data_IF_719548667679
#
_entry.id   IF_719548667679
#
_cell.length_a   1.000
_cell.length_b   1.000
_cell.length_c   1.000
_cell.angle_alpha   90.00
_cell.angle_beta   90.00
_cell.angle_gamma   90.00
#
_symmetry.space_group_name_H-M   'P 1'
#
loop_
_entity.id
_entity.type
_entity.pdbx_description
1 polymer ?
#
# COMPACT_ATOMS: atom_id res chain seq x y z
N UNK A 1 -6.49 -4.58 1.90
CA UNK A 1 -6.36 -3.17 3.23
C UNK A 1 -7.34 -4.01 4.22
N UNK A 2 -8.35 -4.39 3.81
CA UNK A 2 -9.85 -4.50 4.93
C UNK A 2 -9.81 -5.75 5.77
N UNK A 3 -8.25 -5.92 6.29
CA UNK A 3 -8.22 -7.12 6.88
C UNK A 3 -7.15 -6.65 7.85
N UNK A 4 -6.55 -5.15 7.74
CA UNK A 4 -5.19 -4.91 8.36
C UNK A 4 -5.87 -3.66 9.27
N UNK A 5 -4.90 -3.77 10.49
CA UNK A 5 -5.18 -2.43 11.52
C UNK A 5 -5.11 -1.06 10.79
N UNK A 6 -5.96 -0.14 11.42
CA UNK A 6 -6.22 1.51 10.36
C UNK A 6 -4.54 1.93 10.77
N UNK A 7 -3.70 1.65 12.35
CA UNK A 7 -2.46 2.08 12.64
C UNK A 7 -1.45 1.70 11.42
N UNK A 8 -1.50 0.09 10.96
CA UNK A 8 -0.44 -0.22 10.22
C UNK A 8 -0.29 0.46 8.54
N UNK A 9 -2.08 0.64 8.48
CA UNK A 9 -2.15 1.04 7.47
C UNK A 9 -1.84 2.61 7.53
N UNK A 10 -2.10 3.12 8.21
CA UNK A 10 -1.67 4.96 8.69
C UNK A 10 -0.30 4.92 8.49
N UNK A 11 0.64 4.21 9.25
CA UNK A 11 1.71 4.20 9.43
C UNK A 11 2.71 4.43 7.98
N UNK A 12 2.36 3.09 7.29
CA UNK A 12 2.67 2.85 6.16
C UNK A 12 2.93 3.71 5.20
N UNK A 13 1.76 4.49 4.96
CA UNK A 13 1.47 5.79 4.34
C UNK A 13 1.83 6.53 4.72
N UNK A 14 2.29 6.99 5.56
CA UNK A 14 3.01 7.99 6.29
C UNK A 14 5.12 7.76 5.86
N UNK A 15 5.34 6.71 6.06
CA UNK A 15 6.25 6.11 5.47
C UNK A 15 6.59 6.69 3.99
N UNK A 16 5.71 5.71 3.32
CA UNK A 16 5.63 6.02 1.68
C UNK A 16 5.92 7.46 1.60
N UNK A 17 4.91 7.86 1.77
CA UNK A 17 5.22 9.58 1.45
C UNK A 17 6.40 10.32 1.73
N UNK A 18 6.90 10.13 2.89
CA UNK A 18 8.22 10.68 3.66
C UNK A 18 9.22 10.16 2.85
N UNK A 19 9.54 8.59 2.55
CA UNK A 19 10.31 8.38 1.33
C UNK A 19 10.43 8.91 0.17
N UNK A 20 9.01 8.98 -0.21
CA UNK A 20 9.10 9.81 -1.43
C UNK A 20 9.59 11.19 -1.97
N UNK A 21 8.98 12.08 -0.90
CA UNK A 21 9.07 13.49 -0.53
C UNK A 21 10.94 13.47 -0.05
N UNK A 22 11.48 12.82 0.26
CA UNK A 22 13.09 12.90 0.37
C UNK A 22 13.13 12.62 -1.10
N UNK A 23 13.02 11.63 -1.66
CA UNK A 23 13.66 11.16 -2.79
C UNK A 23 13.30 12.44 -4.21
N UNK A 24 12.08 12.98 -3.90
CA UNK A 24 12.01 13.88 -4.80
C UNK A 24 12.72 15.26 -4.74
N UNK A 25 12.86 14.94 -3.45
CA UNK A 25 13.83 16.50 -2.57
C UNK A 25 15.33 16.51 -3.68
N UNK A 26 15.61 15.31 -3.49
CA UNK A 26 17.37 14.68 -3.57
C UNK A 26 17.36 14.99 -5.10
N UNK A 27 16.33 14.80 -5.67
CA UNK A 27 16.06 14.64 -7.77
C UNK A 27 15.70 15.96 -8.01
N UNK A 28 15.51 17.12 -7.12
CA UNK A 28 14.40 18.42 -7.10
C UNK A 28 13.78 18.05 -8.56
N UNK A 29 12.76 17.18 -7.86
CA UNK A 29 11.34 16.75 -8.88
C UNK A 29 10.68 17.11 -8.10
N UNK A 30 9.38 18.10 -8.59
CA UNK A 30 7.80 18.69 -8.50
C UNK A 30 7.21 17.84 -8.79
N UNK A 31 6.44 16.63 -7.84
CA UNK A 31 4.93 16.11 -7.81
C UNK A 31 3.85 16.85 -8.39
N UNK A 32 3.18 15.30 -9.09
CA UNK A 32 2.04 16.42 -10.04
C UNK A 32 1.14 16.36 -8.70
N UNK A 33 0.94 15.38 -7.58
CA UNK A 33 0.15 15.60 -6.18
C UNK A 33 0.98 16.53 -5.27
N UNK A 34 0.87 17.45 -4.50
CA UNK A 34 1.46 17.71 -3.95
C UNK A 34 1.54 17.30 -2.35
N UNK A 35 2.18 16.76 -1.51
CA UNK A 35 2.08 15.84 -0.32
C UNK A 35 2.90 16.83 1.00
N UNK A 36 1.99 17.55 1.76
CA UNK A 36 2.36 18.06 2.88
C UNK A 36 2.24 17.02 4.12
N UNK A 37 4.01 17.16 4.58
CA UNK A 37 4.66 16.17 5.26
C UNK A 37 4.36 16.67 7.09
N UNK A 38 4.01 15.88 8.30
CA UNK A 38 3.98 16.37 9.23
C UNK A 38 4.65 17.23 9.35
N UNK A 39 4.37 18.24 10.30
CA UNK A 39 5.19 19.33 11.31
C UNK A 39 4.12 20.16 12.27
N UNK A 40 4.24 21.34 13.10
CA UNK A 40 4.39 21.21 14.12
C UNK A 40 2.23 21.52 14.57
N UNK A 41 1.53 21.83 13.46
CA UNK A 41 0.55 22.48 12.98
C UNK A 41 -0.46 21.35 12.15
N UNK A 42 0.32 20.46 11.69
CA UNK A 42 0.05 19.13 10.88
C UNK A 42 0.68 17.95 11.47
N UNK A 43 -0.06 17.01 12.45
CA UNK A 43 0.18 15.97 12.78
C UNK A 43 0.63 14.95 12.08
N UNK A 44 -0.30 14.69 10.78
CA UNK A 44 -0.41 13.96 9.79
C UNK A 44 -0.50 13.91 8.83
N UNK A 45 0.35 13.15 7.49
CA UNK A 45 0.37 13.69 6.28
C UNK A 45 -0.98 13.20 5.28
N UNK A 46 -0.65 14.49 4.54
CA UNK A 46 -2.00 14.69 3.30
C UNK A 46 -1.34 14.89 2.55
N UNK A 47 -2.39 14.50 1.23
CA UNK A 47 -2.13 15.00 -0.13
C UNK A 47 -3.15 15.69 -1.08
N UNK A 48 -2.29 16.76 -1.37
CA UNK A 48 -3.15 17.31 -2.66
C UNK A 48 -4.07 16.83 -3.63
N UNK A 49 -4.88 17.07 -4.38
CA UNK A 49 -5.37 16.77 -6.08
C UNK A 49 -4.57 17.57 -6.75
N UNK A 50 -4.27 16.70 -8.12
CA UNK A 50 -3.62 17.03 -9.16
C UNK A 50 -3.99 18.66 -9.64
N UNK A 51 -5.53 19.31 -9.38
CA UNK A 51 -6.29 20.41 -9.43
C UNK A 51 -5.59 21.74 -8.53
N UNK A 52 -5.55 21.21 -7.03
CA UNK A 52 -5.21 21.60 -5.93
C UNK A 52 -3.92 22.12 -5.52
N UNK A 53 -3.26 21.35 -5.90
CA UNK A 53 -1.47 21.12 -5.77
C UNK A 53 -0.72 22.23 -6.31
N UNK A 54 0.04 22.88 -5.42
CA UNK A 54 0.88 24.17 -5.50
C UNK A 54 -0.09 25.28 -5.85
N UNK A 55 -1.36 25.57 -5.88
CA UNK A 55 -2.36 26.22 -6.15
C UNK A 55 -3.20 26.55 -4.92
N UNK A 56 -2.25 26.97 -3.52
CA UNK A 56 -3.41 27.22 -2.16
C UNK A 56 -2.15 28.49 -1.57
N UNK A 57 -2.79 28.88 -0.47
CA UNK A 57 -2.37 29.57 0.52
C UNK A 57 -1.82 28.50 1.93
N UNK A 58 -1.55 29.34 3.01
CA UNK A 58 -1.66 28.51 4.50
C UNK A 58 -3.54 27.11 4.75
N UNK A 59 -3.14 25.80 4.09
CA UNK A 59 -4.33 25.44 4.62
C UNK A 59 -4.15 24.62 5.69
N UNK A 60 -5.10 24.99 6.82
CA UNK A 60 -5.15 24.13 8.11
C UNK A 60 -5.30 22.79 8.01
N UNK A 61 -4.77 22.14 9.14
CA UNK A 61 -5.02 20.32 9.26
C UNK A 61 -6.41 20.05 8.89
N UNK A 62 -6.85 18.55 8.35
CA UNK A 62 -8.29 18.32 7.97
C UNK A 62 -8.51 18.13 9.85
N UNK A 63 -9.87 19.02 9.86
CA UNK A 63 -10.28 18.12 11.17
C UNK A 63 -9.94 19.43 12.45
N UNK A 64 -9.38 20.39 12.23
CA UNK A 64 -8.67 21.81 12.81
C UNK A 64 -9.85 22.35 13.00
N UNK A 65 -10.20 23.00 14.14
CA UNK A 65 -11.23 24.01 14.51
C UNK A 65 -10.68 24.99 14.39
N UNK A 66 -9.82 25.52 13.68
CA UNK A 66 -9.06 27.05 13.88
C UNK A 66 -9.58 27.83 12.64
N UNK A 67 -10.57 29.01 12.77
CA UNK A 67 -10.74 29.65 11.66
C UNK A 67 -9.52 29.89 10.48
N UNK A 68 -9.92 29.93 9.46
CA UNK A 68 -9.07 30.28 8.11
C UNK A 68 -8.38 31.22 8.47
N UNK A 69 -7.28 32.30 9.01
CA UNK A 69 -7.11 33.20 9.20
C UNK A 69 -6.72 33.77 7.94
N UNK A 70 -7.83 34.64 7.34
CA UNK A 70 -7.73 35.96 6.69
C UNK A 70 -7.02 36.08 5.34
N UNK A 71 -7.76 35.04 3.92
CA UNK A 71 -7.12 36.22 2.67
C UNK A 71 -8.77 36.62 2.01
N UNK A 72 -8.39 38.00 1.96
CA UNK A 72 -9.90 38.79 1.37
C UNK A 72 -9.80 38.39 -0.56
N UNK A 73 -9.85 37.45 -0.72
CA UNK A 73 -9.53 36.99 -2.15
C UNK A 73 -10.53 36.01 -2.70
N UNK A 74 -12.27 35.82 -2.83
CA UNK A 74 -12.69 35.34 -3.26
C UNK A 74 -12.84 33.74 -2.74
N UNK A 75 -14.32 33.34 -3.46
CA UNK A 75 -15.38 32.50 -2.62
C UNK A 75 -14.68 30.93 -3.42
N UNK A 76 -13.07 31.29 -3.80
CA UNK A 76 -12.27 30.35 -4.32
C UNK A 76 -12.57 29.37 -3.40
N UNK A 77 -13.37 27.71 -3.63
CA UNK A 77 -13.05 26.71 -2.93
C UNK A 77 -11.28 26.55 -2.31
N UNK A 78 -11.62 26.85 -0.73
CA UNK A 78 -10.57 26.14 -0.09
C UNK A 78 -10.33 24.67 -0.46
N UNK A 79 -8.99 24.51 -0.82
CA UNK A 79 -8.76 23.43 -1.34
C UNK A 79 -8.42 22.60 -0.61
N UNK A 80 -9.07 21.24 -0.16
CA UNK A 80 -8.87 20.19 0.78
C UNK A 80 -8.18 19.23 0.34
N UNK A 81 -7.02 18.95 1.36
CA UNK A 81 -6.17 17.53 1.40
C UNK A 81 -6.55 16.61 1.67
N UNK A 82 -6.37 15.42 1.19
CA UNK A 82 -6.80 14.27 1.01
C UNK A 82 -6.17 13.41 2.23
N UNK A 83 -6.38 12.88 3.14
CA UNK A 83 -5.73 12.12 4.04
C UNK A 83 -5.23 10.94 3.91
N UNK A 84 -3.94 11.16 4.19
CA UNK A 84 -2.74 9.63 4.13
C UNK A 84 -3.38 8.61 4.98
N UNK A 85 -4.42 8.37 6.31
CA UNK A 85 -4.20 8.20 7.41
C UNK A 85 -5.97 7.86 7.88
N UNK A 86 -6.02 6.89 8.52
CA UNK A 86 -7.74 6.06 8.82
C UNK A 86 -7.86 5.97 10.15
N UNK A 87 -8.42 6.41 11.15
CA UNK A 87 -8.52 6.07 12.92
C UNK A 87 -9.82 4.74 12.81
N UNK A 88 -10.23 4.40 11.90
CA UNK A 88 -10.83 3.12 11.76
C UNK A 88 -10.94 2.17 10.74
N UNK A 89 -11.45 1.05 11.19
CA UNK A 89 -10.74 -0.39 9.82
C UNK A 89 -11.71 0.55 8.35
N UNK A 90 -11.40 -0.27 7.72
CA UNK A 90 -12.16 0.87 6.46
C UNK A 90 -13.50 0.10 5.83
N UNK A 91 -13.83 -0.88 6.74
CA UNK A 91 -15.24 -1.93 5.85
C UNK A 91 -16.04 -0.70 7.38
N UNK A 92 -15.27 -0.41 8.49
CA UNK A 92 -16.49 0.63 9.36
C UNK A 92 -16.40 1.87 8.91
N UNK A 93 -15.24 1.76 8.21
CA UNK A 93 -15.24 3.90 7.38
C UNK A 93 -16.55 3.96 6.70
N UNK A 94 -16.33 2.76 5.87
CA UNK A 94 -17.04 2.58 4.41
C UNK A 94 -18.68 2.85 4.89
N UNK A 95 -18.92 2.37 6.53
CA UNK A 95 -20.18 2.69 6.78
C UNK A 95 -20.60 3.88 7.55
N UNK A 96 -20.03 3.91 7.96
CA UNK A 96 -19.86 5.21 9.27
C UNK A 96 -20.07 6.56 8.53
N UNK A 97 -18.96 6.88 7.30
CA UNK A 97 -18.22 7.90 6.64
C UNK A 97 -18.24 7.48 5.38
N UNK A 98 -19.06 7.39 4.39
CA UNK A 98 -18.99 7.35 2.58
C UNK A 98 -17.68 8.51 2.59
N UNK A 99 -18.29 9.56 2.92
CA UNK A 99 -17.41 11.04 2.60
C UNK A 99 -15.89 10.53 2.69
N UNK A 100 -15.68 10.67 3.88
CA UNK A 100 -14.11 10.55 4.67
C UNK A 100 -13.47 8.99 3.89
N UNK A 101 -14.50 8.16 3.83
CA UNK A 101 -13.83 6.89 3.31
C UNK A 101 -13.17 7.00 1.77
N UNK A 102 -13.98 7.80 0.75
CA UNK A 102 -13.91 8.53 -0.73
C UNK A 102 -12.43 9.19 -0.22
N UNK A 103 -12.82 10.01 0.40
CA UNK A 103 -11.45 10.86 0.24
C UNK A 103 -10.43 10.16 0.68
N UNK A 104 -10.27 9.57 1.66
CA UNK A 104 -8.65 8.94 2.03
C UNK A 104 -8.16 7.56 0.85
N UNK A 105 -9.54 7.08 0.15
CA UNK A 105 -9.44 6.06 -0.95
C UNK A 105 -8.07 7.16 -2.15
N UNK A 106 -8.97 8.15 -2.40
CA UNK A 106 -8.80 9.52 -3.39
C UNK A 106 -6.97 9.74 -3.01
N UNK A 107 -6.41 9.85 -1.20
CA UNK A 107 -5.67 10.17 -0.88
C UNK A 107 -4.42 8.88 -1.32
N UNK A 108 -4.52 7.68 -1.10
CA UNK A 108 -4.37 6.59 -1.04
C UNK A 108 -3.76 6.77 -2.99
N UNK A 109 -4.37 6.50 -3.86
CA UNK A 109 -4.94 6.66 -5.54
C UNK A 109 -3.75 7.63 -5.53
N UNK A 110 -3.72 8.94 -5.45
CA UNK A 110 -2.88 10.35 -5.53
C UNK A 110 -1.39 9.95 -5.30
N UNK A 111 -1.05 9.05 -4.31
CA UNK A 111 -0.25 8.97 -3.47
C UNK A 111 0.57 7.33 -4.28
N UNK A 112 0.15 6.79 -4.82
CA UNK A 112 -0.06 5.72 -6.02
C UNK A 112 0.56 6.24 -6.81
N UNK A 113 -0.08 7.40 -7.89
CA UNK A 113 -0.11 8.06 -8.77
C UNK A 113 1.55 8.41 -8.97
N UNK A 114 1.72 9.52 -8.13
CA UNK A 114 3.12 9.98 -7.64
C UNK A 114 3.87 9.02 -7.44
N UNK A 115 4.09 8.20 -7.13
CA UNK A 115 5.21 6.84 -7.12
C UNK A 115 5.12 6.61 -8.53
N UNK A 116 4.70 6.32 -9.12
CA UNK A 116 4.35 5.76 -10.25
C UNK A 116 5.47 6.75 -11.50
N UNK A 117 4.65 7.94 -11.44
CA UNK A 117 5.15 9.33 -12.15
C UNK A 117 6.68 9.75 -12.09
N UNK A 118 7.06 9.32 -10.43
CA UNK A 118 8.52 9.38 -10.29
C UNK A 118 8.96 8.89 -10.89
N UNK A 119 8.92 7.08 -10.77
CA UNK A 119 9.49 6.24 -11.57
C UNK A 119 9.75 6.08 -12.87
N UNK A 120 8.65 6.75 -13.52
CA UNK A 120 8.88 7.21 -15.20
C UNK A 120 9.77 8.26 -15.41
N UNK A 121 9.16 9.12 -14.49
CA UNK A 121 10.68 10.64 -14.75
C UNK A 121 11.99 10.20 -14.36
N UNK A 122 11.65 9.08 -13.76
CA UNK A 122 13.39 8.66 -13.79
C UNK A 122 13.87 7.85 -14.58
N UNK A 123 12.73 7.02 -15.86
CA UNK A 123 12.80 6.28 -16.74
C UNK A 123 13.05 4.68 -16.40
N UNK A 124 12.62 4.62 -14.94
CA UNK A 124 12.26 3.35 -14.02
C UNK A 124 10.78 2.70 -14.54
N UNK A 125 10.98 1.70 -15.66
CA UNK A 125 9.84 0.29 -15.67
C UNK A 125 9.21 0.22 -14.33
N UNK A 126 7.84 0.47 -14.11
CA UNK A 126 7.07 -0.17 -13.10
C UNK A 126 6.22 -1.23 -13.10
N UNK A 127 6.16 -1.15 -14.85
CA UNK A 127 5.13 -2.65 -15.07
C UNK A 127 4.38 -2.02 -16.50
N UNK A 128 2.55 -2.33 -16.18
CA UNK A 128 2.01 -1.72 -17.67
C UNK A 128 1.30 -0.96 -16.77
N UNK A 129 1.15 0.46 -17.72
CA UNK A 129 0.57 2.17 -16.83
C UNK A 129 -0.81 1.97 -17.42
N UNK A 130 -1.57 0.81 -18.13
CA UNK A 130 -3.04 0.43 -17.67
C UNK A 130 -3.52 -0.28 -17.00
N UNK A 131 -2.51 -1.09 -16.10
CA UNK A 131 -2.58 -1.88 -14.97
C UNK A 131 -2.80 -1.45 -13.77
N UNK A 132 -3.90 -1.16 -12.85
CA UNK A 132 -3.84 -0.15 -11.78
C UNK A 132 -3.56 -1.79 -10.37
N UNK A 133 -2.74 -2.31 -10.84
CA UNK A 133 -1.88 -3.47 -10.03
C UNK A 133 -0.71 -2.85 -9.51
N UNK A 134 -0.28 -2.40 -11.09
CA UNK A 134 1.27 -2.17 -11.03
C UNK A 134 1.65 -0.95 -10.56
N UNK A 135 0.72 -0.17 -10.91
CA UNK A 135 0.32 1.38 -10.51
C UNK A 135 0.26 1.54 -8.77
N UNK A 136 -0.71 0.85 -7.63
CA UNK A 136 -0.76 0.17 -6.66
C UNK A 136 0.32 -0.37 -5.71
N UNK A 137 1.19 -0.91 -6.45
CA UNK A 137 2.17 -2.16 -5.93
C UNK A 137 3.47 -0.81 -5.69
N UNK A 138 3.47 0.43 -4.64
CA UNK A 138 3.96 1.23 -4.42
C UNK A 138 5.17 0.62 -3.95
N UNK A 139 5.33 0.43 -2.95
CA UNK A 139 6.73 -0.50 -2.08
C UNK A 139 7.59 -1.07 -3.12
N UNK A 140 7.11 -2.07 -4.01
CA UNK A 140 7.80 -2.71 -5.38
C UNK A 140 8.59 -1.20 -6.36
N UNK A 141 7.53 -0.19 -6.89
CA UNK A 141 7.64 0.98 -7.82
C UNK A 141 9.29 1.48 -6.90
N UNK A 142 8.76 2.04 -5.45
CA UNK A 142 10.01 2.77 -4.41
C UNK A 142 11.16 1.91 -4.86
N UNK A 143 11.19 0.23 -4.15
CA UNK A 143 12.34 -0.44 -4.44
C UNK A 143 13.36 -0.62 -5.64
N UNK A 144 12.33 -0.62 -7.00
CA UNK A 144 12.98 -0.65 -8.35
C UNK A 144 13.96 0.94 -8.52
N UNK A 145 12.58 1.89 -7.84
CA UNK A 145 13.66 3.07 -8.31
C UNK A 145 14.96 3.37 -7.43
N UNK A 146 14.93 3.05 -6.04
CA UNK A 146 15.68 3.54 -5.25
C UNK A 146 17.09 2.63 -4.95
N UNK A 147 16.58 1.14 -5.20
CA UNK A 147 17.75 0.22 -5.02
C UNK A 147 18.20 -0.38 -6.74
N UNK A 148 16.74 -1.29 -6.88
CA UNK A 148 16.68 -1.84 -7.92
C UNK A 148 17.52 -1.23 -8.88
N UNK A 149 17.68 0.13 -9.44
CA UNK A 149 18.28 0.98 -10.63
C UNK A 149 19.58 0.53 -10.43
N UNK A 150 19.75 0.56 -9.10
CA UNK A 150 21.02 0.79 -8.84
C UNK A 150 21.95 -0.29 -8.65
N UNK A 151 21.17 -1.42 -8.52
CA UNK A 151 21.90 -2.93 -8.31
C UNK A 151 22.08 -3.56 -9.77
N UNK A 152 21.03 -2.81 -10.71
CA UNK A 152 21.34 -3.84 -12.36
C UNK A 152 21.95 -2.69 -12.74
N UNK A 153 22.82 -1.28 -12.59
CA UNK A 153 23.81 -0.69 -13.46
C UNK A 153 25.08 -1.39 -13.19
N UNK A 154 25.16 -2.06 -11.68
CA UNK A 154 26.51 -2.29 -10.93
C UNK A 154 26.52 -3.94 -12.11
N UNK A 155 25.86 -4.35 -12.79
CA UNK A 155 25.61 -5.45 -13.78
C UNK A 155 26.16 -5.34 -15.64
N UNK A 156 26.07 -3.91 -15.32
CA UNK A 156 26.11 -3.71 -16.94
C UNK A 156 27.84 -2.58 -16.63
N UNK A 157 28.64 -3.41 -17.52
CA UNK A 157 30.24 -2.55 -16.98
C UNK A 157 30.24 -1.18 -17.11
N UNK A 158 30.78 -0.64 -16.76
CA UNK A 158 31.07 0.90 -16.72
C UNK A 158 30.90 0.62 -18.48
N UNK A 159 30.44 1.74 -19.06
CA UNK A 159 30.96 2.74 -20.55
C UNK A 159 31.36 3.77 -19.87
N UNK A 160 32.95 4.15 -19.72
CA UNK A 160 33.52 5.22 -19.98
C UNK A 160 33.95 5.75 -20.97
N UNK A 161 33.15 6.70 -21.65
CA UNK A 161 33.56 7.53 -22.55
C UNK A 161 34.92 7.76 -23.08
N UNK A 162 35.76 6.70 -23.54
CA UNK A 162 36.81 6.67 -23.99
C UNK A 162 37.40 8.09 -25.00
N UNK A 163 37.93 9.43 -25.01
CA UNK A 163 38.29 9.95 -25.53
C UNK A 163 39.30 9.62 -26.87
N UNK A 164 38.64 9.99 -28.04
CA UNK A 164 39.10 10.12 -29.26
C UNK A 164 41.15 9.71 -29.17
N UNK A 165 41.37 8.71 -30.04
CA UNK A 165 42.65 9.09 -30.49
C UNK A 165 42.45 7.94 -31.77
N UNK A 166 43.06 8.93 -33.04
CA UNK A 166 42.67 8.94 -34.84
C UNK A 166 43.31 7.39 -35.39
N UNK A 167 42.97 7.20 -36.14
CA UNK A 167 43.67 6.88 -37.41
C UNK A 167 43.43 5.30 -38.00
N UNK A 168 42.81 5.36 -39.15
CA UNK A 168 43.40 4.39 -40.41
C UNK A 168 42.33 3.13 -40.49
N UNK A 169 41.87 2.97 -41.16
CA UNK A 169 41.78 1.96 -42.57
C UNK A 169 40.70 1.59 -42.98
N UNK A 170 40.52 1.81 -44.42
CA UNK A 170 39.33 1.46 -45.44
C UNK A 170 39.11 0.23 -45.53
N UNK A 171 37.87 -0.38 -45.95
CA UNK A 171 37.58 -1.70 -46.75
C UNK A 171 36.19 -1.66 -46.76
N UNK A 172 35.54 -1.92 -48.07
CA UNK A 172 34.17 -1.39 -47.84
C UNK A 172 33.30 -2.83 -47.77
N UNK A 173 32.12 -2.56 -47.51
CA UNK A 173 30.72 -3.25 -48.40
C UNK A 173 29.34 -2.41 -47.49
N UNK A 174 29.02 -1.70 -48.32
CA UNK A 174 27.37 -1.47 -48.36
C UNK A 174 26.13 -1.61 -47.75
N UNK A 175 25.44 -0.55 -47.39
CA UNK A 175 24.24 -0.09 -47.26
C UNK A 175 23.44 -0.93 -46.07
N UNK A 176 22.94 0.07 -45.14
CA UNK A 176 21.78 0.65 -45.74
C UNK A 176 21.85 2.27 -44.58
N UNK A 177 21.64 3.26 -45.07
CA UNK A 177 21.70 4.80 -44.62
C UNK A 177 20.06 4.81 -44.30
N UNK A 178 19.61 4.31 -43.08
CA UNK A 178 18.49 4.62 -42.81
C UNK A 178 17.85 5.55 -41.54
N UNK A 179 18.09 6.69 -41.22
CA UNK A 179 17.58 7.90 -40.44
C UNK A 179 18.38 7.57 -38.89
N UNK A 180 19.16 8.59 -38.67
CA UNK A 180 20.22 9.11 -36.95
C UNK A 180 19.19 8.59 -36.42
N UNK A 181 18.88 7.74 -35.42
CA UNK A 181 18.35 6.90 -34.12
C UNK A 181 19.68 7.84 -33.22
N UNK A 182 19.79 9.38 -32.80
CA UNK A 182 19.95 10.24 -31.98
C UNK A 182 19.89 8.96 -30.54
N UNK A 183 20.87 8.56 -30.06
CA UNK A 183 20.79 7.41 -29.07
C UNK A 183 19.65 8.17 -27.78
N UNK A 184 18.67 7.23 -27.75
CA UNK A 184 17.61 7.41 -26.99
C UNK A 184 18.26 7.46 -25.47
N UNK A 185 18.19 8.50 -24.93
CA UNK A 185 18.98 8.65 -23.66
C UNK A 185 18.64 7.84 -22.77
N UNK A 186 19.52 6.92 -22.77
CA UNK A 186 19.62 5.28 -21.58
C UNK A 186 19.07 6.10 -20.17
N UNK A 187 17.28 5.28 -20.08
CA UNK A 187 16.67 5.68 -18.58
C UNK A 187 17.76 5.82 -17.79
N UNK A 188 17.61 7.13 -17.01
CA UNK A 188 19.27 7.07 -15.73
C UNK A 188 18.66 7.50 -15.18
N UNK A 189 18.41 7.16 -13.35
CA UNK A 189 17.94 8.04 -12.48
C UNK A 189 18.72 9.48 -12.22
N UNK A 190 18.24 10.60 -12.14
CA UNK A 190 18.47 11.79 -12.17
C UNK A 190 18.48 12.75 -13.42
N UNK A 191 18.11 11.66 -14.84
CA UNK A 191 17.44 12.57 -15.72
C UNK A 191 16.61 13.60 -15.97
N UNK A 192 15.55 13.25 -15.26
CA UNK A 192 14.49 14.80 -15.41
C UNK A 192 14.59 15.43 -13.82
N UNK A 193 14.79 16.65 -13.91
CA UNK A 193 14.49 17.01 -12.80
C UNK A 193 14.14 19.01 -12.67
N UNK A 194 13.58 19.18 -12.14
CA UNK A 194 13.20 20.66 -12.05
C UNK A 194 14.59 21.98 -11.51
N UNK A 195 15.46 21.01 -11.23
CA UNK A 195 16.68 21.68 -10.39
C UNK A 195 17.79 21.91 -11.48
N UNK A 196 17.70 20.96 -12.82
CA UNK A 196 18.69 21.07 -13.73
C UNK A 196 18.67 21.83 -14.67
N UNK A 197 19.68 22.38 -15.40
CA UNK A 197 19.61 23.24 -16.66
C UNK A 197 19.36 22.68 -17.89
N UNK A 198 20.00 21.38 -18.06
CA UNK A 198 20.15 20.55 -19.11
C UNK A 198 18.78 19.53 -19.67
N UNK A 199 18.39 18.75 -18.88
CA UNK A 199 17.23 18.07 -18.52
C UNK A 199 16.07 18.79 -17.38
N UNK A 200 15.58 20.16 -17.82
CA UNK A 200 15.07 20.95 -17.50
C UNK A 200 13.33 19.71 -17.80
N UNK A 201 12.66 19.48 -16.02
CA UNK A 201 11.48 19.25 -16.70
C UNK A 201 10.44 20.24 -17.25
N UNK A 202 10.65 21.78 -16.83
CA UNK A 202 10.11 22.28 -17.27
C UNK A 202 10.12 23.17 -18.91
N UNK A 203 11.32 22.73 -19.68
CA UNK A 203 11.68 22.68 -20.46
C UNK A 203 11.03 22.19 -21.72
N UNK A 204 11.33 22.28 -23.06
CA UNK A 204 10.65 22.13 -24.01
C UNK A 204 9.93 20.26 -23.96
N UNK A 205 11.41 20.11 -24.09
CA UNK A 205 11.21 18.22 -23.90
C UNK A 205 10.47 17.84 -22.60
N UNK A 206 10.82 18.60 -21.53
CA UNK A 206 10.11 18.09 -20.48
C UNK A 206 8.47 18.32 -20.26
N UNK A 207 8.35 19.38 -20.59
CA UNK A 207 6.70 19.83 -21.27
C UNK A 207 5.96 18.61 -21.76
N UNK A 208 6.77 18.25 -22.89
CA UNK A 208 6.02 17.27 -23.79
C UNK A 208 6.29 15.70 -23.30
N UNK A 209 7.29 15.70 -22.88
CA UNK A 209 7.25 14.41 -21.77
C UNK A 209 6.01 14.34 -20.84
N UNK A 210 5.74 15.08 -20.23
CA UNK A 210 4.62 15.49 -19.04
C UNK A 210 3.42 15.22 -19.78
N UNK A 211 3.14 15.68 -21.23
CA UNK A 211 2.11 15.76 -21.48
C UNK A 211 1.87 14.75 -22.45
N UNK A 212 2.71 13.63 -22.68
CA UNK A 212 2.65 12.42 -23.27
C UNK A 212 2.43 11.64 -22.39
N UNK A 213 2.61 11.98 -20.97
CA UNK A 213 2.47 10.51 -20.07
C UNK A 213 0.74 10.22 -19.50
N UNK A 214 0.64 9.39 -19.85
CA UNK A 214 0.07 8.56 -19.86
C UNK A 214 -0.81 7.53 -18.69
N UNK A 215 -0.98 7.88 -17.19
CA UNK A 215 -1.47 6.53 -16.89
C UNK A 215 -3.17 7.00 -16.57
N UNK A 216 -3.39 5.69 -16.43
CA UNK A 216 -5.17 6.07 -15.68
C UNK A 216 -5.20 6.68 -14.47
N UNK A 217 -6.45 8.19 -15.04
CA UNK A 217 -6.41 9.14 -14.00
C UNK A 217 -6.63 8.70 -12.90
N UNK A 218 -6.48 9.17 -11.34
CA UNK A 218 -6.18 9.37 -10.84
C UNK A 218 -8.40 8.96 -9.61
N UNK A 219 -8.95 9.32 -10.39
CA UNK A 219 -10.30 9.19 -9.95
C UNK A 219 -10.69 7.49 -11.04
N UNK A 220 -10.24 7.58 -11.76
CA UNK A 220 -10.44 5.96 -12.52
C UNK A 220 -9.52 5.20 -11.52
N UNK A 221 -8.61 5.59 -10.83
CA UNK A 221 -7.56 4.22 -9.90
C UNK A 221 -8.59 4.06 -8.63
N UNK A 222 -9.16 6.24 -8.04
CA UNK A 222 -9.83 5.82 -7.02
C UNK A 222 -10.99 4.88 -7.19
N UNK A 223 -11.78 4.78 -8.37
CA UNK A 223 -13.51 4.20 -8.19
C UNK A 223 -12.81 2.70 -8.22
N UNK A 224 -11.60 2.24 -9.26
CA UNK A 224 -11.17 0.73 -9.26
C UNK A 224 -10.48 0.15 -7.96
N UNK A 225 -9.94 0.86 -7.03
CA UNK A 225 -9.88 0.64 -5.39
C UNK A 225 -10.87 0.39 -5.05
N UNK A 226 -11.75 1.48 -5.08
CA UNK A 226 -13.16 1.28 -3.58
C UNK A 226 -13.82 0.06 -4.79
N UNK A 227 -14.08 -0.10 -5.84
CA UNK A 227 -14.48 -1.47 -6.43
C UNK A 227 -13.91 -2.40 -5.87
N UNK A 228 -12.87 -3.30 -6.03
CA UNK A 228 -11.74 -4.07 -5.68
C UNK A 228 -12.26 -4.52 -3.98
N UNK A 229 -11.72 -3.46 -3.00
CA UNK A 229 -11.74 -3.50 -1.58
C UNK A 229 -13.59 -3.74 -1.39
N UNK A 230 -14.58 -3.08 -1.99
CA UNK A 230 -16.13 -3.48 -1.77
C UNK A 230 -16.12 -5.34 -2.54
N UNK A 231 -15.58 -5.79 -3.33
CA UNK A 231 -15.62 -7.41 -3.69
C UNK A 231 -14.78 -8.14 -2.85
N UNK A 232 -13.84 -7.51 -2.12
CA UNK A 232 -13.32 -8.53 -1.01
C UNK A 232 -13.83 -8.43 0.31
N UNK A 233 -14.74 -7.64 0.37
CA UNK A 233 -15.95 -7.23 1.71
C UNK A 233 -16.32 -8.65 1.77
N UNK A 234 -17.66 -8.60 0.72
CA UNK A 234 -18.68 -10.27 0.98
C UNK A 234 -17.98 -11.34 1.11
N UNK A 235 -16.68 -11.59 0.36
CA UNK A 235 -15.98 -12.62 0.22
C UNK A 235 -15.55 -13.17 2.01
N UNK A 236 -15.13 -11.80 2.47
CA UNK A 236 -14.87 -11.97 4.28
C UNK A 236 -16.19 -12.69 5.16
N UNK A 237 -17.49 -12.30 4.58
CA UNK A 237 -18.65 -13.00 5.43
C UNK A 237 -18.79 -14.38 5.08
N UNK A 238 -18.41 -14.61 4.07
CA UNK A 238 -18.56 -16.30 3.81
C UNK A 238 -17.18 -16.90 4.40
N UNK A 239 -15.92 -16.74 4.63
CA UNK A 239 -14.90 -17.25 5.40
C UNK A 239 -14.34 -16.75 6.83
N UNK A 240 -16.14 -16.04 7.75
CA UNK A 240 -16.28 -16.45 8.89
C UNK A 240 -17.17 -17.65 9.41
N UNK A 241 -17.60 -18.73 8.62
CA UNK A 241 -18.24 -19.45 9.15
C UNK A 241 -17.55 -20.97 9.57
N UNK A 242 -16.52 -20.65 10.10
CA UNK A 242 -15.45 -21.81 10.39
C UNK A 242 -14.99 -21.27 11.35
N UNK A 243 -16.15 -21.90 13.18
CA UNK A 243 -15.76 -21.85 14.21
C UNK A 243 -16.38 -21.87 15.26
N UNK A 244 -17.79 -21.43 15.10
CA UNK A 244 -18.65 -21.08 16.27
C UNK A 244 -19.88 -21.57 16.10
N UNK A 245 -20.09 -22.95 15.21
CA UNK A 245 -21.08 -23.81 15.03
C UNK A 245 -21.32 -24.74 15.97
N UNK A 246 -19.52 -25.66 16.31
CA UNK A 246 -19.85 -27.08 17.29
C UNK A 246 -20.04 -27.14 18.42
N UNK A 247 -21.28 -25.96 19.09
CA UNK A 247 -21.39 -26.67 20.72
C UNK A 247 -22.90 -26.37 20.92
N UNK A 248 -23.78 -27.08 19.66
CA UNK A 248 -25.23 -27.04 19.77
C UNK A 248 -26.12 -28.18 19.26
N UNK A 249 -25.21 -29.66 19.16
CA UNK A 249 -25.71 -30.95 19.33
C UNK A 249 -24.86 -31.55 20.82
N UNK A 250 -25.74 -32.19 21.17
CA UNK A 250 -25.98 -32.86 22.20
C UNK A 250 -27.00 -32.58 23.55
N UNK A 251 -28.14 -32.34 23.25
CA UNK A 251 -29.07 -32.80 24.24
C UNK A 251 -30.34 -32.19 23.40
N UNK A 252 -30.66 -33.07 22.64
CA UNK A 252 -32.10 -33.80 22.61
C UNK A 252 -32.25 -35.40 21.97
N UNK A 253 -32.31 -36.22 23.76
CA UNK A 253 -33.19 -37.33 23.33
C UNK A 253 -33.31 -38.11 25.11
N UNK A 254 -34.51 -37.35 25.63
CA UNK A 254 -34.89 -38.69 26.57
C UNK A 254 -35.84 -38.41 27.04
N UNK A 255 -37.01 -39.61 26.69
CA UNK A 255 -38.58 -39.44 26.90
C UNK A 255 -39.10 -39.45 27.79
N UNK A 256 -40.71 -39.31 27.37
CA UNK A 256 -41.66 -39.12 28.56
C UNK A 256 -41.50 -40.62 29.36
N UNK A 257 -41.64 -40.48 30.52
CA UNK A 257 -42.15 -41.04 31.94
C UNK A 257 -43.44 -41.01 32.90
N UNK A 258 -44.26 -41.20 33.25
CA UNK A 258 -45.51 -40.67 34.26
C UNK A 258 -45.33 -40.67 35.44
N UNK A 259 -45.20 -39.85 36.40
CA UNK A 259 -45.97 -39.53 37.38
C UNK A 259 -45.30 -40.77 38.80
N UNK A 260 -45.27 -40.76 40.12
CA UNK A 260 -45.81 -38.93 40.74
C UNK A 260 -45.50 -39.14 41.96
N UNK A 261 -46.02 -37.77 42.65
CA UNK A 261 -45.37 -36.93 44.11
C UNK A 261 -44.66 -37.63 45.21
N UNK A 262 -43.46 -36.88 45.59
CA UNK A 262 -43.85 -36.51 47.09
C UNK A 262 -43.36 -35.49 47.72
N UNK A 263 -43.22 -34.59 48.33
CA UNK A 263 -42.40 -33.39 49.27
C UNK A 263 -41.26 -33.61 49.30
N UNK A 264 -40.83 -32.05 49.31
CA UNK A 264 -40.44 -31.40 50.33
C UNK A 264 -38.76 -30.90 50.59
N UNK A 265 -39.02 -29.89 50.98
CA UNK A 265 -38.04 -29.07 52.04
C UNK A 265 -36.78 -28.45 51.19
N UNK A 266 -36.66 -27.24 51.05
CA UNK A 266 -35.33 -26.50 50.87
C UNK A 266 -35.48 -25.77 52.42
N UNK A 267 -34.35 -24.51 53.38
CA UNK A 267 -33.00 -24.55 52.27
C UNK A 267 -31.95 -24.52 53.42
N UNK A 268 -30.51 -23.73 53.04
CA UNK A 268 -30.08 -22.90 53.45
C UNK A 268 -28.79 -22.98 53.46
N UNK A 269 -27.43 -21.77 53.32
CA UNK A 269 -26.74 -21.58 52.60
C UNK A 269 -25.08 -21.56 53.33
N UNK A 270 -23.59 -22.12 53.04
CA UNK A 270 -22.72 -21.52 54.02
C UNK A 270 -21.31 -21.39 52.75
N UNK A 271 -21.04 -20.67 52.34
CA UNK A 271 -20.07 -20.38 51.95
C UNK A 271 -19.04 -19.91 52.69
N UNK A 272 -17.15 -20.10 52.17
CA UNK A 272 -16.12 -20.33 51.44
C UNK A 272 -15.15 -20.52 52.46
N UNK A 273 -13.96 -21.07 51.31
CA UNK A 273 -12.43 -20.54 51.76
C UNK A 273 -12.03 -21.76 52.43
N UNK A 274 -11.08 -22.70 51.04
CA UNK A 274 -9.88 -23.26 52.29
C UNK A 274 -8.80 -24.47 51.24
N UNK A 275 -7.59 -23.83 51.42
CA UNK A 275 -6.38 -24.01 51.09
C UNK A 275 -5.87 -25.03 49.97
N UNK A 276 -5.37 -24.33 49.05
CA UNK A 276 -3.49 -24.88 48.97
C UNK A 276 -3.17 -26.15 49.13
N UNK A 277 -2.56 -26.61 48.04
CA UNK A 277 -1.35 -27.33 48.25
C UNK A 277 -0.34 -27.33 46.63
N UNK A 278 0.87 -27.45 46.77
CA UNK A 278 1.82 -27.31 45.89
C UNK A 278 2.46 -28.79 45.63
N UNK A 279 3.32 -28.66 44.41
CA UNK A 279 4.73 -29.60 44.64
C UNK A 279 3.93 -30.61 43.63
N UNK A 280 4.91 -31.70 42.67
CA UNK A 280 6.34 -31.85 42.63
C UNK A 280 6.65 -32.10 41.45
N UNK A 281 7.62 -31.69 40.71
CA UNK A 281 8.67 -32.08 39.87
C UNK A 281 8.90 -33.48 38.94
N UNK A 282 9.76 -34.06 37.39
CA UNK A 282 9.62 -34.58 36.83
C UNK A 282 10.59 -35.49 36.96
N UNK A 283 11.29 -37.08 36.46
CA UNK A 283 12.00 -36.74 36.00
C UNK A 283 12.44 -37.44 34.22
N UNK A 284 13.64 -37.61 33.64
CA UNK A 284 14.09 -37.66 32.52
C UNK A 284 14.33 -38.67 31.80
N UNK A 285 13.73 -38.78 30.84
CA UNK A 285 15.33 -39.73 29.95
C UNK A 285 14.69 -40.35 28.83
N UNK A 286 14.82 -40.42 27.79
CA UNK A 286 15.33 -41.90 26.22
C UNK A 286 14.45 -41.49 25.26
N UNK A 287 14.67 -41.68 24.31
CA UNK A 287 14.59 -41.32 22.48
C UNK A 287 15.75 -42.70 22.02
N UNK A 288 15.73 -43.46 21.64
CA UNK A 288 14.56 -43.62 20.33
C UNK A 288 13.95 -44.81 19.90
N UNK A 289 13.19 -45.44 18.67
CA UNK A 289 13.27 -46.36 17.67
C UNK A 289 12.48 -46.42 16.80
N UNK A 290 13.03 -46.91 15.62
CA UNK A 290 12.61 -47.25 13.98
C UNK A 290 12.07 -48.96 14.26
N UNK A 291 11.21 -49.01 13.13
CA UNK A 291 10.33 -50.39 12.60
C UNK A 291 8.77 -50.57 12.14
N UNK A 292 8.39 -50.17 11.10
CA UNK A 292 8.61 -51.03 9.92
C UNK A 292 7.00 -52.24 9.77
N UNK A 293 6.55 -51.57 8.35
CA UNK A 293 5.59 -52.95 7.75
C UNK A 293 4.75 -54.00 8.13
N UNK A 294 3.54 -53.89 8.05
CA UNK A 294 2.92 -54.96 7.54
C UNK A 294 1.68 -55.12 7.39
N UNK A 295 1.19 -55.62 6.52
CA UNK A 295 -0.09 -56.65 6.25
C UNK A 295 -1.66 -56.40 7.39
N UNK A 296 -2.58 -55.98 7.14
CA UNK A 296 -3.43 -57.26 6.74
C UNK A 296 -4.68 -56.62 5.67
N UNK A 297 -4.91 -57.49 4.52
CA UNK A 297 -6.09 -57.22 3.82
C UNK A 297 -7.51 -58.31 4.31
N UNK A 298 -8.52 -57.94 4.50
CA UNK A 298 -9.40 -58.96 4.80
C UNK A 298 -10.79 -58.05 4.13
N UNK A 299 -11.87 -59.04 3.21
CA UNK A 299 -12.69 -58.47 2.66
C UNK A 299 -14.08 -59.06 3.80
N UNK A 300 -15.17 -58.46 3.41
CA UNK A 300 -16.80 -59.16 4.11
C UNK A 300 -17.98 -58.52 4.09
N UNK A 301 -19.00 -58.32 3.85
CA UNK A 301 -19.45 -59.37 2.53
C UNK A 301 -20.32 -58.27 2.26
#
# INVERSE_FOLDING_TARGET
MNNISPEIISTSLAHVAHILSLATHYLAVRLPAEITLPHRDYPRPTIFTLLSSYNHGEVPFPGSVLPPQTSTFDNQRVPHPRPLFVDKSLPTLAKDDRSTYSSFLEGVTLLAYDVAWLCCSQGVSFGDRNCPEDIWNMGQNLWKLLIGYQLHRKTVEPTFPTPLTSLGTTTSREADAGSGDLAKPKAMLGHWSHGTTHTFLGGADGTEFVRNFKLLSPTKLADRLKKRLSTEVPMLEWEKIDGDEARWEDEIEEGVLVGPRSNGVAPVPADPFGLESVMSVQPAGSSPSQGSTGWTKLKGR
#
